data_IF_660242600068
#
_entry.id   IF_660242600068
#
_cell.length_a   1.000
_cell.length_b   1.000
_cell.length_c   1.000
_cell.angle_alpha   90.00
_cell.angle_beta   90.00
_cell.angle_gamma   90.00
#
_symmetry.space_group_name_H-M   'P 1'
#
loop_
_entity.id
_entity.type
_entity.pdbx_description
1 polymer ?
#
# COMPACT_ATOMS: atom_id res chain seq x y z
N UNK A 1 19.71 3.68 3.09
CA UNK A 1 19.08 2.51 3.13
C UNK A 1 17.80 1.74 1.80
N UNK A 2 18.11 0.91 1.42
CA UNK A 2 17.48 0.08 0.65
C UNK A 2 15.87 -0.65 1.14
N UNK A 3 15.12 0.07 0.37
CA UNK A 3 13.82 -0.13 0.84
C UNK A 3 13.38 -1.69 -0.37
N UNK A 4 12.95 -2.73 0.59
CA UNK A 4 12.05 -3.74 -0.50
C UNK A 4 10.50 -3.69 -0.48
N UNK A 5 9.85 -4.61 -1.05
CA UNK A 5 8.29 -4.83 -0.70
C UNK A 5 8.40 -5.18 0.82
N UNK A 6 9.32 -6.03 1.50
CA UNK A 6 8.93 -6.68 2.57
C UNK A 6 9.05 -5.37 3.65
N UNK A 7 9.93 -4.36 3.47
CA UNK A 7 10.03 -3.41 4.19
C UNK A 7 9.04 -2.61 3.91
N UNK A 8 8.46 -2.60 3.24
CA UNK A 8 7.10 -1.46 2.78
C UNK A 8 6.28 -2.12 3.23
N UNK A 9 5.85 -2.98 3.79
CA UNK A 9 4.72 -3.96 3.71
C UNK A 9 4.36 -4.03 5.65
N UNK A 10 6.17 -4.09 6.06
CA UNK A 10 6.19 -4.03 7.56
C UNK A 10 6.16 -2.93 8.19
N UNK A 11 6.47 -1.82 7.12
CA UNK A 11 5.81 -0.58 7.90
C UNK A 11 4.51 -0.46 7.68
N UNK A 12 4.04 -0.56 6.59
CA UNK A 12 2.48 -0.26 6.27
C UNK A 12 1.90 -0.54 7.64
N UNK A 13 2.11 -1.75 8.00
CA UNK A 13 1.52 -2.90 9.19
C UNK A 13 1.42 -1.86 10.28
N UNK A 14 2.99 -1.73 10.53
CA UNK A 14 2.85 -0.77 11.82
C UNK A 14 2.17 0.73 11.75
N UNK A 15 2.04 1.49 10.28
CA UNK A 15 1.08 2.53 10.85
C UNK A 15 -0.52 2.31 10.28
N UNK A 16 -0.95 1.08 9.96
CA UNK A 16 -2.52 0.43 10.62
C UNK A 16 -2.50 0.48 11.83
N UNK A 17 -1.43 -0.20 12.95
CA UNK A 17 -1.54 -0.25 13.62
C UNK A 17 -1.57 1.54 14.64
N UNK A 18 -1.37 1.95 14.42
CA UNK A 18 -1.38 3.34 15.05
C UNK A 18 -2.89 3.87 14.44
N UNK A 19 -3.26 3.36 13.44
CA UNK A 19 -5.35 3.56 13.37
C UNK A 19 -5.10 3.50 11.94
N UNK A 20 -6.62 3.27 11.52
CA UNK A 20 -7.32 3.43 9.83
C UNK A 20 -7.29 4.93 10.02
N UNK A 21 -6.72 5.65 9.15
CA UNK A 21 -6.72 6.87 8.79
C UNK A 21 -6.62 7.07 7.54
N UNK A 22 -7.12 7.15 6.41
CA UNK A 22 -6.38 7.18 4.89
C UNK A 22 -5.77 8.51 4.83
N UNK A 23 -5.67 9.98 5.31
CA UNK A 23 -5.13 11.04 5.13
C UNK A 23 -3.52 10.58 5.36
N UNK A 24 -3.85 10.15 7.20
CA UNK A 24 -2.02 9.99 7.43
C UNK A 24 -1.30 8.91 6.78
N UNK A 25 -2.41 7.66 6.57
CA UNK A 25 -1.86 6.61 5.68
C UNK A 25 -1.56 7.13 4.25
N UNK A 26 -1.99 7.84 3.82
CA UNK A 26 -1.59 8.82 1.94
C UNK A 26 -0.35 9.27 2.05
N UNK A 27 -0.28 10.86 3.23
CA UNK A 27 0.20 10.92 3.44
C UNK A 27 1.70 10.56 3.52
N UNK A 28 1.94 9.25 4.46
CA UNK A 28 2.91 8.62 4.88
C UNK A 28 3.23 7.74 3.31
N UNK A 29 2.37 7.39 2.85
CA UNK A 29 2.72 6.65 1.55
C UNK A 29 4.11 7.80 0.37
N UNK A 30 2.78 8.99 0.69
CA UNK A 30 3.72 9.79 -0.34
C UNK A 30 5.04 10.35 -0.36
N UNK A 31 5.43 10.90 1.34
CA UNK A 31 6.39 11.33 1.68
C UNK A 31 7.63 9.72 1.37
N UNK A 32 7.31 8.58 1.87
CA UNK A 32 8.08 7.67 1.36
C UNK A 32 8.47 7.76 0.01
N UNK A 33 7.85 7.61 -1.27
CA UNK A 33 7.71 8.10 -2.19
C UNK A 33 8.35 9.13 -2.59
N UNK A 34 8.64 10.36 -2.29
CA UNK A 34 9.46 11.06 -2.48
C UNK A 34 10.69 10.68 -1.57
N UNK A 35 10.96 10.60 -0.71
CA UNK A 35 12.30 10.15 -0.32
C UNK A 35 13.10 9.08 -1.17
N UNK A 36 12.44 8.06 -1.69
CA UNK A 36 12.82 7.15 -2.38
C UNK A 36 13.24 6.92 -3.82
N UNK A 37 12.83 8.50 -4.20
CA UNK A 37 13.01 8.61 -5.72
C UNK A 37 13.85 8.27 -6.48
N UNK A 38 15.03 8.13 -5.79
CA UNK A 38 16.20 7.49 -7.01
C UNK A 38 16.57 6.48 -6.54
N UNK A 39 15.70 5.96 -5.83
CA UNK A 39 16.31 4.09 -5.45
C UNK A 39 15.06 3.15 -5.01
N UNK A 40 14.09 3.58 -5.81
CA UNK A 40 12.73 2.90 -5.98
C UNK A 40 12.89 1.98 -7.66
N UNK A 41 12.41 0.95 -7.38
CA UNK A 41 12.49 0.53 -8.93
C UNK A 41 10.62 0.70 -9.50
N UNK A 42 10.82 0.20 -10.62
CA UNK A 42 9.11 0.58 -10.96
C UNK A 42 8.05 0.07 -9.78
N UNK A 43 8.16 -1.25 -9.42
CA UNK A 43 7.48 -2.07 -8.44
C UNK A 43 6.75 -1.26 -7.50
N UNK A 44 7.98 -0.53 -6.43
CA UNK A 44 7.57 -0.05 -5.22
C UNK A 44 7.31 1.01 -5.95
N UNK A 45 7.54 1.72 -7.08
CA UNK A 45 6.50 3.18 -7.41
C UNK A 45 5.45 3.11 -7.57
N UNK A 46 4.80 1.60 -7.94
CA UNK A 46 3.59 1.30 -8.44
C UNK A 46 2.33 1.17 -7.36
N UNK A 47 3.47 0.59 -5.93
CA UNK A 47 2.59 0.31 -4.69
C UNK A 47 2.72 1.43 -3.97
N UNK A 48 3.56 2.44 -3.76
CA UNK A 48 3.23 3.69 -3.39
C UNK A 48 2.21 4.62 -4.01
N UNK A 49 2.07 4.58 -5.50
CA UNK A 49 1.43 5.35 -6.06
C UNK A 49 -0.33 4.78 -5.12
N UNK A 50 -0.50 3.84 -5.36
CA UNK A 50 -1.58 2.81 -5.15
C UNK A 50 -2.42 3.34 -3.80
N UNK A 51 -1.28 3.75 -2.91
CA UNK A 51 -1.39 4.26 -1.18
C UNK A 51 -1.55 5.38 -1.07
N UNK A 52 -0.80 6.47 -2.13
CA UNK A 52 -1.19 7.69 -1.67
C UNK A 52 -1.88 8.64 -2.51
N UNK A 53 -2.77 7.52 -3.75
CA UNK A 53 -3.81 8.35 -3.91
C UNK A 53 -5.19 8.00 -3.48
N UNK A 54 -5.20 7.04 -2.28
CA UNK A 54 -6.36 7.15 -1.67
C UNK A 54 -7.37 8.22 -0.62
N UNK A 55 -7.05 9.07 -0.77
CA UNK A 55 -7.50 10.36 -0.63
C UNK A 55 -7.91 11.24 -1.58
N UNK A 56 -8.16 11.06 -2.88
CA UNK A 56 -8.01 11.41 -4.08
C UNK A 56 -9.42 11.30 -4.19
N UNK A 57 -10.25 10.57 -3.21
CA UNK A 57 -11.79 10.31 -3.87
C UNK A 57 -12.01 8.67 -3.67
N UNK A 58 -12.90 8.25 -3.15
CA UNK A 58 -13.52 6.98 -2.69
C UNK A 58 -13.23 5.95 -3.47
N UNK A 59 -13.45 5.95 -4.72
CA UNK A 59 -13.04 5.04 -5.64
C UNK A 59 -11.40 4.66 -5.47
N UNK A 60 -10.65 5.59 -4.65
CA UNK A 60 -9.00 4.94 -5.25
C UNK A 60 -9.21 3.98 -3.43
N UNK A 61 -9.86 4.35 -2.33
CA UNK A 61 -10.02 3.96 -1.67
C UNK A 61 -9.20 2.35 -0.73
N UNK A 62 -8.46 2.18 -0.06
CA UNK A 62 -8.54 0.38 0.20
C UNK A 62 -9.22 0.59 1.66
N UNK A 63 -9.77 -0.66 2.07
CA UNK A 63 -9.73 -0.71 3.94
C UNK A 63 -9.44 -0.99 4.54
N UNK A 64 -9.08 -1.31 5.60
CA UNK A 64 -8.30 -1.36 6.87
C UNK A 64 -7.62 -2.71 6.41
N UNK A 65 -9.23 -3.61 5.97
CA UNK A 65 -8.58 -5.21 5.98
C UNK A 65 -7.48 -5.58 4.63
N UNK A 66 -8.14 -4.40 3.68
CA UNK A 66 -7.39 -4.66 2.56
C UNK A 66 -5.99 -4.15 2.33
N UNK A 67 -5.87 -3.16 3.13
CA UNK A 67 -4.65 -2.73 3.65
C UNK A 67 -3.67 -3.25 4.26
N UNK A 68 -4.11 -3.82 5.12
CA UNK A 68 -3.45 -5.11 6.11
C UNK A 68 -3.14 -6.07 4.78
N UNK A 69 -4.01 -6.86 4.54
CA UNK A 69 -3.76 -7.91 3.57
C UNK A 69 -2.74 -7.71 2.69
N UNK A 70 -2.59 -6.06 2.32
CA UNK A 70 -1.30 -5.77 1.03
C UNK A 70 -0.33 -5.87 1.73
N UNK A 71 -0.17 -5.31 2.79
CA UNK A 71 0.90 -5.44 4.01
C UNK A 71 1.43 -7.07 4.48
N UNK A 72 0.58 -7.81 4.04
CA UNK A 72 1.02 -9.27 4.62
C UNK A 72 1.65 -9.64 3.29
N UNK A 73 1.11 -9.57 1.81
CA UNK A 73 1.40 -9.79 0.48
C UNK A 73 2.89 -9.40 0.32
N UNK A 74 3.06 -8.06 0.63
CA UNK A 74 4.60 -7.37 0.37
C UNK A 74 5.10 -8.11 1.28
N UNK A 75 4.98 -8.48 2.78
CA UNK A 75 5.94 -8.97 3.08
C UNK A 75 6.51 -10.62 2.79
N UNK A 76 5.50 -11.29 2.38
CA UNK A 76 5.78 -12.17 1.49
C UNK A 76 6.04 -12.16 0.08
N UNK A 77 6.57 -10.71 -0.01
CA UNK A 77 7.09 -10.73 -1.62
C UNK A 77 6.35 -11.23 -2.62
N UNK A 78 4.73 -11.47 -3.04
CA UNK A 78 4.25 -11.24 -3.54
C UNK A 78 4.37 -11.08 -4.66
N UNK A 79 4.30 -11.05 -6.40
CA UNK A 79 4.66 -10.92 -6.69
C UNK A 79 3.51 -10.02 -7.62
N UNK A 80 2.46 -9.83 -7.83
CA UNK A 80 1.51 -8.74 -7.75
C UNK A 80 0.63 -9.11 -6.93
N UNK A 81 0.36 -8.04 -5.78
CA UNK A 81 -0.45 -8.17 -4.58
C UNK A 81 -1.77 -7.52 -4.58
N UNK A 82 -1.73 -6.32 -5.97
CA UNK A 82 -3.07 -5.94 -6.07
C UNK A 82 -3.92 -6.97 -6.94
N UNK A 83 -3.47 -7.79 -7.34
CA UNK A 83 -4.67 -8.35 -8.46
C UNK A 83 -5.12 -9.33 -7.13
N UNK A 84 -4.69 -9.75 -6.11
CA UNK A 84 -5.57 -10.26 -5.07
C UNK A 84 -6.11 -9.52 -4.70
N UNK A 85 -5.78 -8.39 -4.63
CA UNK A 85 -6.49 -7.55 -3.36
C UNK A 85 -7.76 -7.20 -4.45
N UNK A 86 -7.52 -6.88 -5.59
CA UNK A 86 -9.15 -6.42 -6.50
C UNK A 86 -9.65 -7.48 -7.00
N UNK A 87 -9.45 -8.71 -6.72
CA UNK A 87 -10.27 -10.30 -6.72
C UNK A 87 -11.25 -10.14 -5.40
N UNK A 88 -10.58 -9.85 -4.45
CA UNK A 88 -11.03 -9.75 -3.45
C UNK A 88 -12.52 -8.33 -3.58
N UNK A 89 -12.13 -7.39 -3.79
CA UNK A 89 -13.04 -6.38 -4.12
C UNK A 89 -14.29 -6.83 -5.09
N UNK A 90 -13.75 -7.65 -6.01
CA UNK A 90 -14.78 -7.87 -6.74
C UNK A 90 -15.67 -9.02 -6.41
N UNK A 91 -15.16 -9.94 -5.32
CA UNK A 91 -16.57 -10.73 -4.69
C UNK A 91 -17.19 -10.33 -3.96
N UNK A 92 -16.49 -9.37 -3.52
CA UNK A 92 -17.26 -8.59 -2.33
C UNK A 92 -19.16 -7.48 -2.98
N UNK A 93 -18.37 -6.84 -4.30
CA UNK A 93 -19.29 -6.57 -5.17
C UNK A 93 -20.12 -6.91 -5.22
N UNK A 94 -20.25 -8.62 -5.22
CA UNK A 94 -21.07 -9.53 -5.89
C UNK A 94 -22.40 -10.15 -5.14
#
# INVERSE_FOLDING_TARGET
MKYSKKEIGKVLKEELNKGYNIERISNWADELFVSMRDKRCPELDDILRHIFIMDAGPEFEYSEQELRLLAELLMKEVKDPFKQINDMKSKELN
#
